data_IF_916171578662
#
_entry.id   IF_916171578662
#
_cell.length_a   1.000
_cell.length_b   1.000
_cell.length_c   1.000
_cell.angle_alpha   90.00
_cell.angle_beta   90.00
_cell.angle_gamma   90.00
#
_symmetry.space_group_name_H-M   'P 1'
#
loop_
_entity.id
_entity.type
_entity.pdbx_description
1 polymer ?
#
# COMPACT_ATOMS: atom_id res chain seq x y z
N UNK A 1 15.00 17.81 19.17
CA UNK A 1 15.28 16.21 19.39
C UNK A 1 14.27 15.49 19.85
N UNK A 2 14.17 13.84 19.51
CA UNK A 2 13.27 13.20 20.25
C UNK A 2 14.64 12.35 21.09
N UNK A 3 14.82 12.98 22.18
CA UNK A 3 16.46 12.87 23.64
C UNK A 3 15.72 11.05 23.94
N UNK A 4 14.79 10.71 23.43
CA UNK A 4 14.60 9.53 24.28
C UNK A 4 14.27 8.09 23.58
N UNK A 5 15.61 7.52 22.75
CA UNK A 5 15.34 6.00 22.63
C UNK A 5 14.41 4.96 22.53
N UNK A 6 13.97 4.97 24.09
CA UNK A 6 13.26 4.31 24.57
C UNK A 6 11.63 4.26 24.60
N UNK A 7 11.66 5.58 24.63
CA UNK A 7 9.85 6.15 23.58
C UNK A 7 9.59 5.82 22.50
N UNK A 8 11.04 6.09 21.32
CA UNK A 8 10.66 5.39 20.21
C UNK A 8 10.48 4.02 19.93
N UNK A 9 11.52 3.31 20.89
CA UNK A 9 10.97 1.62 20.73
C UNK A 9 10.18 1.23 21.50
N UNK A 10 8.89 2.16 22.52
CA UNK A 10 7.97 1.96 23.02
C UNK A 10 6.64 1.88 21.83
N UNK A 11 7.41 3.15 21.02
CA UNK A 11 5.94 3.36 20.22
C UNK A 11 6.21 2.63 18.81
N UNK A 12 7.36 1.68 18.33
CA UNK A 12 7.26 0.81 17.67
C UNK A 12 6.69 -0.43 17.86
N UNK A 13 7.20 -0.81 19.02
CA UNK A 13 6.47 -1.89 19.67
C UNK A 13 4.96 -2.18 19.99
N UNK A 14 4.28 -1.06 19.93
CA UNK A 14 2.91 -0.66 20.36
C UNK A 14 2.34 -0.95 18.77
N UNK A 15 2.67 -0.21 18.11
CA UNK A 15 2.21 -0.39 16.10
C UNK A 15 2.33 -1.84 15.98
N UNK A 16 3.75 -2.43 16.45
CA UNK A 16 4.22 -3.34 15.88
C UNK A 16 2.53 -4.59 16.50
N UNK A 17 2.56 -4.58 18.20
CA UNK A 17 1.41 -5.34 18.67
C UNK A 17 0.32 -4.81 18.00
N UNK A 18 -0.40 -3.58 18.00
CA UNK A 18 -1.38 -3.21 17.77
C UNK A 18 -1.43 -3.61 16.01
N UNK A 19 -1.01 -3.84 15.08
CA UNK A 19 -0.94 -4.22 13.60
C UNK A 19 -0.85 -5.64 13.84
N UNK A 20 -0.68 -6.47 14.60
CA UNK A 20 -0.48 -8.03 14.46
C UNK A 20 -2.12 -8.31 14.95
N UNK A 21 -2.81 -8.18 16.23
CA UNK A 21 -3.85 -7.98 16.68
C UNK A 21 -5.05 -7.85 15.66
N UNK A 22 -4.87 -6.40 14.68
CA UNK A 22 -5.83 -6.24 13.66
C UNK A 22 -6.18 -7.90 12.64
N UNK A 23 -4.27 -8.01 12.30
CA UNK A 23 -4.46 -9.18 11.60
C UNK A 23 -4.91 -10.59 12.25
N UNK A 24 -4.45 -10.55 13.30
CA UNK A 24 -5.03 -11.90 14.41
C UNK A 24 -6.91 -11.89 14.76
N UNK A 25 -7.13 -10.81 14.81
CA UNK A 25 -8.85 -10.58 14.86
C UNK A 25 -9.01 -11.18 13.35
N UNK A 26 -9.06 -11.34 12.06
CA UNK A 26 -8.78 -11.63 10.78
C UNK A 26 -9.17 -13.22 10.64
N UNK A 27 -8.05 -13.33 11.32
CA UNK A 27 -7.75 -14.79 11.20
C UNK A 27 -8.93 -16.10 12.26
N UNK A 28 -8.71 -15.08 13.68
CA UNK A 28 -9.54 -15.84 14.63
C UNK A 28 -10.95 -16.05 14.35
N UNK A 29 -11.05 -14.40 13.48
CA UNK A 29 -12.91 -14.44 13.44
C UNK A 29 -13.48 -14.96 12.10
N UNK A 30 -12.14 -15.66 11.22
CA UNK A 30 -12.81 -16.61 10.03
C UNK A 30 -13.30 -17.23 9.68
N UNK A 31 -13.05 -18.52 11.04
CA UNK A 31 -14.17 -19.79 11.14
C UNK A 31 -15.24 -19.76 12.41
N UNK A 32 -15.08 -18.43 13.00
CA UNK A 32 -16.07 -17.88 13.83
C UNK A 32 -17.33 -17.71 13.03
N UNK A 33 -17.23 -16.70 11.89
CA UNK A 33 -18.29 -15.82 11.53
C UNK A 33 -18.59 -16.27 10.06
N UNK A 34 -19.71 -16.59 9.65
CA UNK A 34 -20.25 -17.21 8.25
C UNK A 34 -20.90 -15.74 8.17
N UNK A 35 -19.67 -14.98 7.38
CA UNK A 35 -20.30 -13.79 6.05
C UNK A 35 -20.97 -14.60 5.53
N UNK A 36 -22.17 -13.87 5.27
CA UNK A 36 -23.35 -13.75 3.93
C UNK A 36 -22.47 -13.41 2.74
N UNK A 37 -22.50 -13.91 1.45
CA UNK A 37 -21.68 -13.93 0.20
C UNK A 37 -21.88 -12.35 0.04
N UNK A 38 -23.17 -11.75 0.19
CA UNK A 38 -22.96 -10.18 0.15
C UNK A 38 -21.97 -9.15 1.37
N UNK A 39 -21.56 -9.85 2.08
CA UNK A 39 -20.95 -8.79 2.97
C UNK A 39 -19.56 -9.53 2.57
N UNK A 40 -19.17 -10.44 1.80
CA UNK A 40 -17.61 -11.11 1.63
C UNK A 40 -17.48 -10.09 0.23
N UNK A 41 -18.48 -10.11 -0.08
CA UNK A 41 -18.06 -9.07 -1.52
C UNK A 41 -18.34 -7.72 -1.28
N UNK A 42 -18.86 -7.20 -0.36
CA UNK A 42 -18.42 -5.32 0.14
C UNK A 42 -17.01 -5.71 0.51
N UNK A 43 -16.85 -6.51 1.47
CA UNK A 43 -15.51 -6.61 2.33
C UNK A 43 -14.13 -6.58 1.22
N UNK A 44 -14.34 -7.12 0.59
CA UNK A 44 -13.60 -7.58 -0.91
C UNK A 44 -13.54 -6.26 -1.67
N UNK A 45 -14.52 -5.69 -1.98
CA UNK A 45 -14.77 -4.17 -2.87
C UNK A 45 -14.45 -3.02 -1.76
N UNK A 46 -14.51 -3.31 -0.94
CA UNK A 46 -14.16 -1.88 0.13
C UNK A 46 -12.19 -2.74 0.25
N UNK A 47 -11.63 -3.53 0.01
CA UNK A 47 -9.82 -3.53 0.19
C UNK A 47 -9.74 -3.46 -1.19
N UNK A 48 -10.16 -3.71 -2.30
CA UNK A 48 -9.83 -2.81 -3.47
C UNK A 48 -9.89 -1.66 -3.30
N UNK A 49 -11.39 -0.80 -3.20
CA UNK A 49 -11.49 0.63 -3.09
C UNK A 49 -10.38 1.27 -1.71
N UNK A 50 -9.77 1.03 -0.86
CA UNK A 50 -9.04 1.58 0.02
C UNK A 50 -7.47 1.21 -0.59
N UNK A 51 -6.97 0.39 -1.19
CA UNK A 51 -5.90 -0.09 -1.85
C UNK A 51 -5.75 1.07 -2.82
N UNK A 52 -6.75 1.31 -3.86
CA UNK A 52 -6.57 1.93 -4.62
C UNK A 52 -6.31 3.57 -4.53
N UNK A 53 -7.69 3.72 -3.55
CA UNK A 53 -7.22 5.08 -2.83
C UNK A 53 -6.04 5.10 -2.30
N UNK A 54 -5.43 4.30 -1.82
CA UNK A 54 -3.61 4.52 -1.13
C UNK A 54 -2.92 4.75 -1.91
N UNK A 55 -3.19 4.25 -3.58
CA UNK A 55 -2.03 3.86 -4.77
C UNK A 55 -2.61 5.65 -5.35
N UNK A 56 -3.40 5.65 -5.78
CA UNK A 56 -4.22 7.66 -5.86
C UNK A 56 -3.46 8.88 -5.45
N UNK A 57 -3.40 8.35 -3.82
CA UNK A 57 -3.07 9.21 -2.69
C UNK A 57 -1.69 9.81 -2.59
N UNK A 58 -0.90 8.52 -3.08
CA UNK A 58 0.72 8.34 -2.74
C UNK A 58 1.12 8.80 -3.92
N UNK A 59 0.81 8.39 -5.31
CA UNK A 59 1.09 9.13 -6.49
C UNK A 59 0.69 10.58 -7.02
N UNK A 60 -0.25 10.82 -6.24
CA UNK A 60 -0.84 12.63 -6.88
C UNK A 60 -0.45 13.16 -5.62
N UNK A 61 -0.13 12.74 -4.27
CA UNK A 61 0.37 13.64 -3.02
C UNK A 61 1.71 13.37 -2.24
N UNK A 62 2.58 13.82 -2.47
CA UNK A 62 3.82 13.91 -1.46
C UNK A 62 3.85 14.83 -0.30
N UNK A 63 2.86 14.89 0.83
CA UNK A 63 3.20 15.77 2.25
C UNK A 63 2.73 17.21 2.02
N UNK A 64 3.21 17.96 0.73
CA UNK A 64 3.37 19.60 0.50
C UNK A 64 3.35 19.87 -0.36
N UNK A 65 3.55 19.00 -1.54
CA UNK A 65 4.06 19.51 -3.35
C UNK A 65 2.85 18.37 -4.23
N UNK A 66 2.18 19.09 -5.34
CA UNK A 66 2.11 18.27 -6.23
C UNK A 66 3.44 16.81 -6.71
N UNK A 67 3.45 15.57 -6.68
CA UNK A 67 4.42 14.69 -6.44
C UNK A 67 4.71 15.11 -7.74
N UNK A 68 6.14 15.04 -7.82
CA UNK A 68 7.17 14.94 -8.89
C UNK A 68 6.70 13.67 -10.43
N UNK A 69 6.47 14.33 -11.30
CA UNK A 69 5.93 13.73 -12.88
C UNK A 69 6.41 12.17 -12.93
N UNK A 70 7.64 11.92 -12.45
CA UNK A 70 8.36 10.69 -12.24
C UNK A 70 7.48 9.69 -11.72
N UNK A 71 6.94 9.77 -10.37
CA UNK A 71 6.42 8.89 -9.73
C UNK A 71 4.69 8.37 -10.06
N UNK A 72 4.31 9.53 -11.30
CA UNK A 72 2.81 9.47 -12.05
C UNK A 72 3.00 8.08 -13.30
N UNK A 73 4.30 8.62 -14.06
CA UNK A 73 4.84 8.04 -14.63
C UNK A 73 5.26 6.47 -14.89
N UNK A 74 5.81 6.11 -13.61
CA UNK A 74 6.15 4.92 -13.13
C UNK A 74 5.17 4.31 -12.68
N UNK A 75 4.23 4.62 -11.93
CA UNK A 75 2.95 3.93 -11.56
C UNK A 75 1.87 3.69 -12.70
N UNK A 76 1.59 4.51 -13.14
CA UNK A 76 1.34 4.36 -14.70
C UNK A 76 1.32 3.27 -15.61
N UNK A 77 3.14 3.23 -15.95
CA UNK A 77 3.29 2.08 -16.11
C UNK A 77 3.42 0.75 -15.10
N UNK A 78 3.64 0.82 -14.39
CA UNK A 78 2.69 -0.60 -13.18
C UNK A 78 1.22 -1.02 -13.53
N UNK A 79 0.34 -0.10 -13.79
CA UNK A 79 -1.11 -0.17 -14.14
C UNK A 79 -1.19 -0.80 -15.62
N UNK A 80 -0.65 -0.32 -16.30
CA UNK A 80 -0.34 -0.94 -17.66
C UNK A 80 0.17 -2.21 -17.67
N UNK A 81 1.32 -2.85 -17.00
CA UNK A 81 1.85 -3.85 -16.96
C UNK A 81 1.00 -4.86 -16.32
N UNK A 82 0.42 -4.71 -15.19
CA UNK A 82 -0.40 -5.35 -14.51
C UNK A 82 -1.64 -5.72 -15.56
N UNK A 83 -2.20 -4.86 -16.62
CA UNK A 83 -2.96 -5.61 -17.77
C UNK A 83 -2.50 -6.58 -18.22
N UNK A 84 -1.53 -6.49 -18.65
CA UNK A 84 -0.58 -7.76 -18.91
C UNK A 84 -0.41 -9.00 -18.59
N UNK A 85 -0.79 -9.22 -17.01
CA UNK A 85 -0.72 -10.13 -16.23
C UNK A 85 0.66 -11.51 -16.23
N UNK A 86 1.40 -9.74 -15.85
CA UNK A 86 2.95 -10.62 -15.81
C UNK A 86 3.13 -10.82 -14.53
N UNK A 87 4.05 -11.29 -13.93
CA UNK A 87 4.38 -11.65 -12.76
C UNK A 87 4.55 -10.48 -11.86
N UNK A 88 4.32 -10.42 -10.48
CA UNK A 88 4.49 -9.36 -9.88
C UNK A 88 5.83 -8.41 -8.94
N UNK A 89 6.72 -9.20 -9.53
CA UNK A 89 8.02 -8.87 -9.05
C UNK A 89 8.43 -8.28 -10.40
N UNK A 90 7.75 -8.31 -12.01
CA UNK A 90 8.67 -7.53 -13.31
C UNK A 90 7.37 -6.21 -13.27
N UNK A 91 6.41 -6.33 -12.50
CA UNK A 91 5.62 -4.97 -12.34
C UNK A 91 6.08 -4.15 -11.87
N UNK A 92 6.84 -4.63 -10.18
CA UNK A 92 7.49 -3.57 -9.70
C UNK A 92 8.88 -3.10 -10.06
N UNK A 93 9.84 -4.38 -10.70
CA UNK A 93 10.80 -3.74 -10.86
C UNK A 93 10.92 -2.98 -12.20
N UNK A 94 9.92 -3.04 -13.10
CA UNK A 94 9.84 -1.85 -14.01
C UNK A 94 9.34 -0.89 -13.60
N UNK A 95 7.82 -0.52 -12.98
CA UNK A 95 7.69 1.19 -11.96
C UNK A 95 9.05 1.43 -11.47
N UNK A 96 9.86 0.40 -10.20
CA UNK A 96 10.89 1.16 -9.95
C UNK A 96 12.05 1.92 -10.80
N UNK A 97 12.30 0.86 -12.03
CA UNK A 97 12.89 1.59 -12.82
C UNK A 97 12.52 2.67 -13.86
N UNK A 98 11.51 2.53 -14.00
CA UNK A 98 10.70 3.76 -14.98
C UNK A 98 10.93 4.98 -13.64
N UNK A 99 10.75 4.74 -12.57
CA UNK A 99 10.43 6.18 -11.54
C UNK A 99 12.01 6.32 -11.66
N UNK A 100 12.98 5.61 -11.69
CA UNK A 100 14.19 6.11 -11.33
C UNK A 100 15.02 6.78 -12.26
N UNK A 101 14.76 5.98 -13.65
CA UNK A 101 15.30 6.42 -14.59
C UNK A 101 14.95 8.38 -15.08
N UNK A 102 13.36 8.21 -15.01
CA UNK A 102 12.78 9.55 -15.00
C UNK A 102 13.05 10.91 -13.82
N UNK A 103 13.15 9.71 -12.92
CA UNK A 103 14.37 11.23 -11.80
C UNK A 103 15.84 11.12 -11.82
N UNK A 104 16.30 10.85 -12.35
CA UNK A 104 17.57 10.88 -12.63
C UNK A 104 18.17 11.83 -13.97
N UNK A 105 16.83 11.26 -14.98
CA UNK A 105 16.58 12.85 -15.99
C UNK A 105 16.58 13.82 -15.87
N UNK A 106 15.49 14.59 -14.44
CA UNK A 106 14.68 15.46 -13.90
C UNK A 106 15.46 15.96 -12.83
#
# INVERSE_FOLDING_TARGET
MMDNPWLILAGILILAIGTYLMRASGAILKDKIVLSDNSQALFSAAAIVILFSVAVTSTIFDGSHLSDLPKVVGVLVAGILTWFKKPFILIVLSAAAVTALLRWIL
#
